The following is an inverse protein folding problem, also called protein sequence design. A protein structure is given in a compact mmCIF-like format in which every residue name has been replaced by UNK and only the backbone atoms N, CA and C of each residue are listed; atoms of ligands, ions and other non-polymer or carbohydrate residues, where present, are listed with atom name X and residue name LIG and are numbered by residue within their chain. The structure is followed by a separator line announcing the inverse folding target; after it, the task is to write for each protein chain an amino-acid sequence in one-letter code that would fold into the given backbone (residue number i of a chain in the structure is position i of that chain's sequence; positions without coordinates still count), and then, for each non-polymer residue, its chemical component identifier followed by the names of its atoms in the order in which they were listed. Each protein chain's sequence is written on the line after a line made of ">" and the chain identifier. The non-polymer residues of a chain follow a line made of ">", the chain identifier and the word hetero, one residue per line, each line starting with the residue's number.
data_IF_515841888348
#
_entry.id   IF_515841888348
#
_cell.length_a   1.000
_cell.length_b   1.000
_cell.length_c   1.000
_cell.angle_alpha   90.00
_cell.angle_beta   90.00
_cell.angle_gamma   90.00
#
_symmetry.space_group_name_H-M   'P 1'
#
loop_
_entity.id
_entity.type
_entity.pdbx_description
1 polymer ?
#
# COMPACT_ATOMS: atom_id res chain seq x y z
N UNK A 1 19.69 -51.67 2.80
CA UNK A 1 18.56 -51.22 1.68
C UNK A 1 17.88 -50.37 2.30
N UNK A 2 18.17 -49.00 2.82
CA UNK A 2 17.21 -48.20 3.60
C UNK A 2 16.56 -47.13 2.70
N UNK A 3 15.62 -46.96 2.39
CA UNK A 3 14.43 -46.20 1.42
C UNK A 3 14.49 -44.82 1.96
N UNK A 4 15.58 -43.82 1.89
CA UNK A 4 15.05 -42.68 1.78
C UNK A 4 13.57 -42.08 1.69
N UNK A 5 13.09 -42.24 2.72
CA UNK A 5 11.35 -41.14 2.74
C UNK A 5 11.92 -39.94 2.54
N UNK A 6 11.16 -39.90 1.15
CA UNK A 6 11.11 -38.45 0.03
C UNK A 6 9.88 -37.71 1.27
N UNK A 7 10.79 -36.37 2.04
CA UNK A 7 9.72 -35.59 2.60
C UNK A 7 9.56 -34.64 1.12
N UNK A 8 7.92 -35.39 0.76
CA UNK A 8 6.90 -34.74 0.11
C UNK A 8 6.82 -33.67 0.55
N UNK A 9 7.51 -31.78 -0.32
CA UNK A 9 7.47 -30.25 0.27
C UNK A 9 5.88 -30.38 0.62
N UNK A 10 5.76 -29.98 1.74
CA UNK A 10 4.55 -29.30 2.14
C UNK A 10 4.42 -28.11 1.03
N UNK A 11 2.90 -27.76 0.65
CA UNK A 11 2.85 -26.84 0.09
C UNK A 11 3.04 -25.60 0.76
N UNK A 12 4.11 -24.58 0.64
CA UNK A 12 4.29 -23.86 1.78
C UNK A 12 2.68 -23.11 2.14
N UNK A 13 2.51 -23.42 3.31
CA UNK A 13 0.79 -22.73 3.85
C UNK A 13 1.01 -21.21 4.69
N UNK A 14 0.58 -20.30 4.05
CA UNK A 14 0.75 -19.08 4.19
C UNK A 14 0.15 -18.82 5.55
N UNK A 15 1.23 -18.35 6.52
CA UNK A 15 1.09 -18.04 7.79
C UNK A 15 -0.02 -17.04 8.43
N UNK A 16 -0.95 -17.40 9.27
CA UNK A 16 -1.86 -16.65 9.72
C UNK A 16 -1.83 -15.17 9.49
N UNK A 17 -0.75 -14.72 9.98
CA UNK A 17 0.14 -13.63 9.82
C UNK A 17 0.36 -12.89 8.48
N UNK A 18 1.18 -13.91 7.56
CA UNK A 18 1.15 -13.30 6.34
C UNK A 18 0.07 -12.97 5.53
N UNK A 19 -1.11 -13.89 5.74
CA UNK A 19 -2.37 -13.94 5.18
C UNK A 19 -3.25 -12.23 5.78
N UNK A 20 -3.20 -11.90 7.04
CA UNK A 20 -3.47 -10.89 7.51
C UNK A 20 -2.99 -9.62 6.78
N UNK A 21 -1.54 -9.18 6.96
CA UNK A 21 -0.78 -8.69 6.07
C UNK A 21 -1.10 -8.02 4.53
N UNK A 22 -1.67 -9.60 4.03
CA UNK A 22 -1.61 -9.67 2.68
C UNK A 22 -3.83 -8.60 2.28
N UNK A 23 -4.22 -9.37 3.60
CA UNK A 23 -5.39 -8.61 3.44
C UNK A 23 -5.73 -7.29 3.54
N UNK A 24 -5.14 -7.30 4.73
CA UNK A 24 -4.98 -5.55 5.06
C UNK A 24 -4.81 -4.69 3.72
N UNK A 25 -3.76 -5.35 2.87
CA UNK A 25 -3.22 -4.76 1.52
C UNK A 25 -4.30 -4.45 0.47
N UNK A 26 -5.18 -5.77 0.47
CA UNK A 26 -6.48 -5.54 -0.58
C UNK A 26 -7.39 -4.49 -0.09
N UNK A 27 -7.50 -4.92 1.41
CA UNK A 27 -8.85 -3.59 1.71
C UNK A 27 -8.37 -2.12 1.22
N UNK A 28 -7.05 -2.07 1.71
CA UNK A 28 -6.39 -0.76 1.00
C UNK A 28 -6.64 -0.42 -0.57
N UNK A 29 -6.42 -1.46 -1.35
CA UNK A 29 -6.52 -1.62 -2.86
C UNK A 29 -8.08 -1.30 -3.34
N UNK A 30 -8.93 -2.18 -2.88
CA UNK A 30 -10.61 -2.19 -2.46
C UNK A 30 -10.85 -0.54 -2.11
N UNK A 31 -10.59 -0.09 -1.36
CA UNK A 31 -11.10 1.01 -0.95
C UNK A 31 -10.92 1.87 -2.01
N UNK A 32 -9.34 2.16 -2.68
CA UNK A 32 -8.79 3.16 -3.26
C UNK A 32 -9.60 2.84 -4.86
N UNK A 33 -9.96 1.94 -4.89
CA UNK A 33 -10.27 1.34 -5.85
C UNK A 33 -12.06 1.93 -6.58
N UNK A 34 -12.48 1.58 -5.24
CA UNK A 34 -14.26 2.00 -5.08
C UNK A 34 -14.06 3.94 -5.07
N UNK A 35 -13.62 4.75 -4.55
CA UNK A 35 -12.99 5.70 -4.33
C UNK A 35 -13.00 6.40 -5.88
N UNK A 36 -11.93 5.86 -6.79
CA UNK A 36 -11.27 5.86 -7.75
C UNK A 36 -12.62 5.73 -8.86
N UNK A 37 -13.91 4.88 -8.23
CA UNK A 37 -14.60 4.49 -9.61
C UNK A 37 -15.64 5.62 -9.30
N UNK A 38 -15.49 6.16 -7.70
CA UNK A 38 -16.77 7.07 -7.74
C UNK A 38 -16.46 8.31 -8.14
N UNK A 39 -14.81 8.38 -8.12
CA UNK A 39 -14.62 10.12 -8.83
C UNK A 39 -14.68 10.01 -10.16
N UNK A 40 -14.95 8.80 -11.04
CA UNK A 40 -14.96 9.06 -12.50
C UNK A 40 -16.43 8.83 -12.86
N UNK A 41 -17.44 8.39 -11.79
CA UNK A 41 -18.74 9.02 -12.16
C UNK A 41 -19.43 9.91 -11.79
N UNK A 42 -18.64 10.75 -10.81
CA UNK A 42 -18.95 11.67 -9.94
C UNK A 42 -18.38 12.64 -11.41
N UNK A 43 -19.70 13.03 -12.02
CA UNK A 43 -18.89 14.49 -12.65
C UNK A 43 -19.13 15.97 -12.58
N UNK A 44 -17.98 15.24 -11.46
CA UNK A 44 -17.26 16.83 -10.71
C UNK A 44 -15.97 17.31 -10.97
N UNK A 45 -15.71 15.72 -11.15
CA UNK A 45 -13.92 16.13 -11.74
C UNK A 45 -14.09 16.44 -13.40
N UNK A 46 -14.34 17.90 -13.48
CA UNK A 46 -13.93 18.36 -14.71
C UNK A 46 -12.66 18.31 -15.69
N UNK A 47 -11.97 17.28 -15.50
CA UNK A 47 -10.98 17.11 -16.77
C UNK A 47 -11.01 17.86 -17.91
N UNK A 48 -11.35 18.35 -18.16
CA UNK A 48 -12.05 19.50 -18.98
C UNK A 48 -12.76 20.39 -19.08
N UNK A 49 -12.10 21.48 -18.41
CA UNK A 49 -13.69 23.00 -18.42
C UNK A 49 -13.25 23.23 -19.89
N UNK A 50 -13.90 22.72 -20.70
CA UNK A 50 -14.08 23.33 -21.87
C UNK A 50 -14.87 25.10 -21.83
N UNK A 51 -14.17 25.80 -21.63
CA UNK A 51 -13.99 27.67 -21.48
C UNK A 51 -13.87 27.90 -22.65
N UNK A 52 -14.20 28.11 -24.00
CA UNK A 52 -14.53 28.67 -25.07
C UNK A 52 -13.16 29.25 -25.85
N UNK A 53 -12.50 27.92 -26.17
CA UNK A 53 -10.74 28.59 -26.96
C UNK A 53 -9.94 28.31 -26.06
N UNK A 54 -9.84 27.70 -24.83
CA UNK A 54 -8.67 27.18 -24.13
C UNK A 54 -8.99 25.54 -23.32
N UNK A 55 -8.41 24.55 -24.00
CA UNK A 55 -7.99 23.43 -23.29
C UNK A 55 -7.15 23.60 -22.16
N UNK A 56 -7.69 24.19 -20.95
CA UNK A 56 -7.13 23.82 -19.66
C UNK A 56 -7.04 22.71 -18.80
N UNK A 57 -6.04 21.75 -19.21
CA UNK A 57 -6.00 20.84 -18.40
C UNK A 57 -5.20 20.92 -17.11
N UNK A 58 -5.92 20.44 -16.02
CA UNK A 58 -5.07 20.32 -14.77
C UNK A 58 -4.55 19.72 -14.37
N UNK A 59 -3.45 19.94 -14.48
CA UNK A 59 -1.93 19.07 -14.44
C UNK A 59 -2.07 18.72 -12.72
N UNK A 60 -2.65 18.90 -11.81
CA UNK A 60 -3.05 18.36 -10.27
C UNK A 60 -3.90 17.69 -10.43
N UNK A 61 -4.95 17.73 -11.34
CA UNK A 61 -5.74 16.29 -11.23
C UNK A 61 -5.35 15.51 -11.66
N UNK A 62 -4.60 15.50 -12.68
CA UNK A 62 -3.94 14.03 -13.76
C UNK A 62 -2.95 13.26 -12.62
N UNK A 63 -2.18 14.61 -11.81
CA UNK A 63 -1.35 13.96 -11.02
C UNK A 63 -2.03 13.06 -10.21
N UNK A 64 -3.22 12.98 -9.91
CA UNK A 64 -4.32 12.98 -8.83
C UNK A 64 -4.50 11.25 -8.66
N UNK A 65 -4.99 11.51 -10.29
CA UNK A 65 -5.39 10.47 -10.90
C UNK A 65 -4.60 9.11 -10.61
N UNK A 66 -3.16 9.64 -11.72
CA UNK A 66 -1.52 8.66 -11.65
C UNK A 66 -1.65 7.98 -10.20
N UNK A 67 -1.27 9.09 -9.15
CA UNK A 67 -1.37 8.85 -7.99
C UNK A 67 -2.25 7.67 -7.64
N UNK A 68 -3.23 7.94 -7.63
CA UNK A 68 -4.21 7.00 -7.40
C UNK A 68 -4.09 5.78 -7.72
N UNK A 69 -4.27 5.86 -9.37
CA UNK A 69 -4.07 4.14 -9.81
C UNK A 69 -2.33 3.38 -9.15
N UNK A 70 -1.77 4.41 -9.16
CA UNK A 70 -0.43 3.80 -8.39
C UNK A 70 -0.44 2.50 -7.56
N UNK A 71 -1.36 3.56 -6.26
CA UNK A 71 -1.63 3.03 -5.23
C UNK A 71 -2.24 2.08 -5.03
N UNK A 72 -3.24 1.83 -6.29
CA UNK A 72 -4.49 0.64 -6.56
C UNK A 72 -3.27 -0.39 -6.69
N UNK A 73 -2.90 -0.22 -8.17
CA UNK A 73 -1.37 -1.33 -8.68
C UNK A 73 -0.74 -1.91 -8.18
N UNK A 74 -0.13 -1.06 -6.57
CA UNK A 74 0.68 -1.34 -5.75
C UNK A 74 0.05 -2.58 -5.19
N UNK A 75 -0.74 -1.71 -4.31
CA UNK A 75 -1.74 -2.72 -3.46
C UNK A 75 -1.83 -3.55 -3.73
N UNK A 76 -3.32 -3.62 -4.79
CA UNK A 76 -3.40 -5.19 -5.41
C UNK A 76 -2.21 -5.72 -5.81
N UNK A 77 -1.26 -6.04 -6.57
CA UNK A 77 -0.08 -6.08 -6.58
C UNK A 77 0.46 -6.79 -5.57
N UNK A 78 1.05 -5.87 -4.90
CA UNK A 78 1.62 -6.15 -3.58
C UNK A 78 0.92 -7.47 -2.57
N UNK A 79 -0.43 -7.36 -2.71
CA UNK A 79 -1.68 -8.31 -1.85
C UNK A 79 -1.45 -9.25 -2.66
N UNK A 80 -1.58 -9.18 -3.67
CA UNK A 80 -1.55 -10.98 -4.91
C UNK A 80 0.06 -11.43 -4.97
N UNK A 81 0.66 -10.46 -4.58
CA UNK A 81 2.49 -10.89 -4.42
C UNK A 81 2.52 -11.91 -3.14
N UNK A 82 2.52 -11.05 -2.48
CA UNK A 82 2.17 -11.90 -1.03
C UNK A 82 1.45 -12.78 -0.78
N UNK A 83 0.25 -13.10 -1.17
CA UNK A 83 -0.51 -14.74 -1.63
C UNK A 83 0.32 -15.88 -2.21
N UNK A 84 1.06 -15.42 -3.37
CA UNK A 84 2.00 -16.32 -3.92
C UNK A 84 3.40 -16.47 -3.53
N UNK A 85 3.95 -15.85 -2.69
CA UNK A 85 4.86 -15.62 -1.56
C UNK A 85 6.35 -15.46 -2.79
N UNK A 86 5.94 -14.56 -3.28
CA UNK A 86 7.22 -13.83 -4.23
C UNK A 86 7.65 -12.48 -3.66
N UNK A 87 9.04 -12.27 -3.97
CA UNK A 87 9.84 -10.75 -3.03
C UNK A 87 8.89 -10.07 -3.73
N UNK A 88 8.39 -9.76 -4.70
CA UNK A 88 8.09 -8.71 -5.59
C UNK A 88 6.94 -8.22 -4.34
N UNK A 89 6.00 -9.03 -3.73
CA UNK A 89 4.86 -8.84 -3.22
C UNK A 89 5.04 -8.37 -1.98
N UNK A 90 6.41 -8.78 -1.80
CA UNK A 90 6.93 -8.20 -0.11
C UNK A 90 7.45 -6.13 0.15
N UNK A 91 7.97 -6.22 -1.62
CA UNK A 91 8.54 -5.34 -1.67
C UNK A 91 7.46 -3.89 -1.74
N UNK A 92 6.52 -4.59 -2.89
CA UNK A 92 5.40 -3.81 -3.12
C UNK A 92 4.43 -3.21 -1.93
N UNK A 93 4.38 -4.61 -0.70
CA UNK A 93 3.34 -3.97 0.51
C UNK A 93 4.28 -3.24 1.59
N UNK A 94 5.61 -3.10 1.57
CA UNK A 94 6.55 -2.28 2.42
C UNK A 94 6.52 -1.26 1.93
N UNK A 95 6.12 -0.62 0.42
CA UNK A 95 5.88 0.33 -0.40
C UNK A 95 4.77 0.83 0.38
N UNK A 96 3.69 0.37 0.38
CA UNK A 96 2.46 0.47 0.61
C UNK A 96 2.52 1.15 1.84
N UNK A 97 2.75 0.02 3.19
CA UNK A 97 2.49 0.14 4.28
C UNK A 97 3.59 1.24 4.98
N UNK A 98 4.83 1.77 4.01
CA UNK A 98 5.47 2.71 4.56
C UNK A 98 5.16 4.02 4.25
N UNK A 99 4.20 4.10 3.18
CA UNK A 99 3.38 5.15 2.57
C UNK A 99 2.00 5.84 3.86
N UNK A 100 1.69 4.68 4.10
CA UNK A 100 0.56 4.56 4.53
C UNK A 100 0.70 5.17 6.01
N UNK A 101 1.49 5.30 6.76
CA UNK A 101 2.28 5.04 7.81
C UNK A 101 3.15 6.95 7.49
N UNK A 102 3.57 7.62 6.67
CA UNK A 102 3.27 8.93 6.49
C UNK A 102 2.14 9.56 6.78
N UNK A 103 1.15 9.21 5.85
CA UNK A 103 -0.06 9.54 5.88
C UNK A 103 -0.82 9.53 6.85
N UNK A 104 -0.79 8.49 7.87
CA UNK A 104 -1.18 8.50 8.74
C UNK A 104 -0.87 9.17 10.13
N UNK A 105 0.33 9.48 10.33
CA UNK A 105 1.66 10.13 10.87
C UNK A 105 0.93 11.64 10.85
N UNK A 106 0.90 12.66 9.72
CA UNK A 106 0.46 13.68 9.11
C UNK A 106 -0.78 13.99 9.80
N UNK A 107 -1.89 12.97 9.19
CA UNK A 107 -3.09 13.03 10.07
C UNK A 107 -3.10 13.28 11.35
N UNK A 108 -2.27 12.53 12.50
CA UNK A 108 -2.70 12.33 13.87
C UNK A 108 -1.64 14.07 14.05
N UNK A 109 -0.88 14.75 13.60
CA UNK A 109 -0.19 16.13 13.51
C UNK A 109 -1.81 16.91 13.15
N UNK A 110 -2.17 16.69 12.23
CA UNK A 110 -3.15 17.50 12.32
C UNK A 110 -4.49 17.71 12.92
N UNK A 111 -4.80 16.35 13.47
CA UNK A 111 -5.83 16.33 14.43
C UNK A 111 -5.34 16.89 16.08
N UNK A 112 -4.44 16.81 15.87
CA UNK A 112 -3.59 17.43 17.85
C UNK A 112 -4.15 18.94 17.43
N UNK A 113 -3.24 19.40 16.19
CA UNK A 113 -3.51 20.95 15.81
C UNK A 113 -4.98 21.40 15.90
N UNK A 114 -6.09 20.37 15.12
CA UNK A 114 -7.59 20.77 15.38
C UNK A 114 -7.84 20.52 16.52
N UNK A 115 -7.66 19.70 17.84
CA UNK A 115 -8.11 19.12 18.71
C UNK A 115 -9.25 18.23 18.95
N UNK A 116 -9.68 17.85 17.53
CA UNK A 116 -10.41 17.26 17.40
C UNK A 116 -10.15 15.29 17.40
N UNK A 117 -10.66 14.97 18.76
CA UNK A 117 -10.87 14.09 19.65
C UNK A 117 -10.82 12.77 18.59
N UNK A 118 -12.05 12.98 17.09
CA UNK A 118 -12.59 11.80 16.60
C UNK A 118 -11.75 11.07 15.37
N UNK A 119 -10.89 12.37 14.70
CA UNK A 119 -9.80 12.48 13.98
C UNK A 119 -8.11 11.64 14.72
N UNK A 120 -8.49 12.12 15.52
CA UNK A 120 -7.35 11.10 16.35
C UNK A 120 -7.10 10.15 17.08
N UNK A 121 -9.13 9.49 17.25
CA UNK A 121 -9.17 8.38 17.28
C UNK A 121 -9.12 7.45 16.47
N UNK A 122 -9.52 7.61 14.81
CA UNK A 122 -9.52 7.39 13.91
C UNK A 122 -7.55 6.94 13.58
N UNK A 123 -7.33 8.23 13.66
CA UNK A 123 -6.20 7.61 12.99
C UNK A 123 -5.27 7.21 14.06
N UNK A 124 -5.19 6.74 15.19
CA UNK A 124 -4.60 6.46 16.09
C UNK A 124 -4.70 4.92 15.68
N UNK A 125 -6.19 4.46 15.58
CA UNK A 125 -6.75 3.60 15.18
C UNK A 125 -6.18 2.64 14.34
N UNK A 126 -6.03 3.30 13.03
CA UNK A 126 -5.59 3.03 11.51
C UNK A 126 -3.81 2.86 11.80
N UNK A 127 -3.14 3.54 12.83
CA UNK A 127 -1.90 3.69 13.00
C UNK A 127 -1.38 2.00 13.30
N UNK A 128 -2.46 2.08 14.48
CA UNK A 128 -1.92 0.54 15.25
C UNK A 128 -2.20 -0.80 14.21
N UNK A 129 -2.95 -0.98 13.18
CA UNK A 129 -3.54 -1.64 12.37
C UNK A 129 -2.32 -1.72 11.61
N UNK A 130 -1.50 -0.61 11.03
CA UNK A 130 -1.10 -0.56 10.07
C UNK A 130 0.18 -1.33 10.73
N UNK A 131 0.75 -0.42 11.59
CA UNK A 131 2.21 -0.71 12.31
C UNK A 131 2.21 -2.38 12.64
N UNK A 132 0.71 -3.30 12.94
CA UNK A 132 0.90 -4.60 13.11
C UNK A 132 1.05 -5.45 11.93
N UNK A 133 0.50 -4.54 10.71
CA UNK A 133 1.09 -5.09 9.89
C UNK A 133 2.16 -5.29 9.39
N UNK A 134 2.62 -4.24 9.40
CA UNK A 134 4.20 -4.16 8.90
C UNK A 134 5.62 -4.93 10.16
N UNK A 135 4.97 -5.19 11.24
CA UNK A 135 5.87 -5.65 12.20
C UNK A 135 5.83 -7.13 11.94
N UNK A 136 3.91 -7.93 11.32
CA UNK A 136 3.72 -9.17 10.84
C UNK A 136 5.00 -9.44 9.27
N UNK A 137 4.64 -8.48 8.65
CA UNK A 137 5.72 -8.00 7.10
C UNK A 137 7.31 -8.52 7.26
N UNK A 138 7.50 -7.88 8.63
CA UNK A 138 9.14 -7.55 9.04
C UNK A 138 9.43 -8.67 9.88
N UNK A 139 8.77 -9.35 10.54
CA UNK A 139 9.13 -10.90 10.76
C UNK A 139 10.18 -11.91 9.72
N UNK A 140 10.73 -12.35 11.01
CA UNK A 140 12.04 -13.09 10.26
C UNK A 140 11.47 -14.45 9.35
N UNK A 141 10.12 -14.99 9.88
CA UNK A 141 9.48 -15.93 9.29
C UNK A 141 9.30 -15.33 8.19
N UNK A 142 8.68 -14.50 8.13
CA UNK A 142 8.36 -14.20 6.52
C UNK A 142 9.49 -14.06 5.53
N UNK A 143 10.55 -13.26 6.41
CA UNK A 143 11.62 -13.13 5.26
C UNK A 143 12.34 -14.33 5.12
N UNK A 144 12.44 -15.37 5.33
CA UNK A 144 13.14 -16.53 5.54
C UNK A 144 12.52 -17.20 4.56
N UNK A 145 10.86 -17.27 4.01
CA UNK A 145 10.27 -18.08 3.24
C UNK A 145 10.19 -16.94 2.01
N UNK A 146 10.22 -15.91 2.18
CA UNK A 146 10.09 -15.43 0.78
C UNK A 146 11.87 -14.75 0.42
N UNK A 147 12.74 -15.47 0.54
CA UNK A 147 14.24 -15.72 0.16
C UNK A 147 14.75 -13.82 0.39
N UNK A 148 13.78 -12.96 0.81
CA UNK A 148 14.90 -11.75 1.12
C UNK A 148 15.64 -11.34 1.06
N UNK A 149 16.84 -10.56 0.04
CA UNK A 149 17.89 -10.03 0.49
C UNK A 149 18.29 -8.85 0.81
N UNK A 150 19.74 -8.39 1.13
CA UNK A 150 19.55 -7.09 1.79
C UNK A 150 19.43 -6.49 0.25
N UNK A 151 19.47 -6.54 -0.57
CA UNK A 151 19.51 -5.30 -2.05
C UNK A 151 17.76 -5.81 -2.11
N UNK A 152 16.53 -6.55 -1.59
CA UNK A 152 15.81 -6.17 -1.92
C UNK A 152 15.03 -5.14 -0.79
N UNK A 153 15.48 -5.12 0.78
CA UNK A 153 15.44 -4.46 1.53
C UNK A 153 15.58 -3.18 1.05
N UNK A 154 16.57 -2.71 0.35
CA UNK A 154 17.05 -1.16 -0.03
C UNK A 154 16.43 -0.68 -1.58
N UNK A 155 16.41 -1.63 -2.16
CA UNK A 155 15.03 -1.58 -3.11
C UNK A 155 13.90 -0.88 -2.86
N UNK A 156 13.30 -1.74 -1.67
CA UNK A 156 11.58 -1.17 -1.04
C UNK A 156 11.83 0.05 -0.34
N UNK A 157 12.96 0.61 0.41
CA UNK A 157 13.01 1.62 0.94
C UNK A 157 13.29 2.57 -0.45
N UNK A 158 14.18 2.38 -1.07
CA UNK A 158 13.93 3.37 -2.36
C UNK A 158 12.79 3.84 -2.90
N UNK A 159 12.35 2.65 -3.46
CA UNK A 159 10.79 2.79 -3.89
C UNK A 159 9.54 3.58 -3.07
N UNK A 160 9.94 3.20 -1.87
CA UNK A 160 9.03 3.87 -1.00
C UNK A 160 8.87 5.31 -0.82
N UNK A 161 10.48 6.09 -0.79
CA UNK A 161 11.11 7.20 -1.14
C UNK A 161 10.41 8.13 -1.71
N UNK A 162 10.97 6.64 -3.13
CA UNK A 162 9.99 7.70 -4.24
C UNK A 162 8.86 8.04 -4.72
N UNK A 163 7.87 6.99 -3.84
CA UNK A 163 6.46 6.99 -3.83
C UNK A 163 5.94 8.09 -2.84
N UNK A 164 6.71 8.15 -1.85
CA UNK A 164 6.14 8.72 -0.20
C UNK A 164 6.30 10.67 -1.35
N UNK A 165 8.11 10.51 -1.80
CA UNK A 165 8.21 11.68 -2.25
C UNK A 165 6.85 12.17 -3.55
N UNK A 166 6.62 10.99 -4.90
CA UNK A 166 5.25 11.54 -5.94
C UNK A 166 4.13 12.14 -5.07
N UNK A 167 3.90 10.83 -3.93
CA UNK A 167 2.58 11.56 -3.57
C UNK A 167 2.51 12.81 -2.51
N UNK A 168 3.38 13.52 -2.34
CA UNK A 168 3.87 14.94 -1.57
C UNK A 168 3.66 15.76 -2.80
N UNK A 169 4.23 15.93 -3.76
CA UNK A 169 4.54 16.56 -4.82
C UNK A 169 2.96 16.61 -5.60
N UNK A 170 2.68 16.20 -5.45
CA UNK A 170 0.86 16.14 -6.22
C UNK A 170 -0.14 15.90 -5.11
N UNK A 171 0.24 16.55 -4.17
CA UNK A 171 -1.01 17.34 -3.46
C UNK A 171 -1.08 18.61 -3.39
#
# INVERSE_FOLDING_TARGET
>A
MTQSTAVVPQPARLHLREKYSAIILLIIGVVYLAVWLISIFSETTGFVQVNEKQISMNTAELLNHIRTLLIIIFSIGGGFGLFRLRRFGWILANVIFLLFLTIVSGGIYQALKLADTTLIVIACTGATVLLLAVIFLWLPSARLRLSITRSDMITAAALSVVMTAFYLLAQ
#
